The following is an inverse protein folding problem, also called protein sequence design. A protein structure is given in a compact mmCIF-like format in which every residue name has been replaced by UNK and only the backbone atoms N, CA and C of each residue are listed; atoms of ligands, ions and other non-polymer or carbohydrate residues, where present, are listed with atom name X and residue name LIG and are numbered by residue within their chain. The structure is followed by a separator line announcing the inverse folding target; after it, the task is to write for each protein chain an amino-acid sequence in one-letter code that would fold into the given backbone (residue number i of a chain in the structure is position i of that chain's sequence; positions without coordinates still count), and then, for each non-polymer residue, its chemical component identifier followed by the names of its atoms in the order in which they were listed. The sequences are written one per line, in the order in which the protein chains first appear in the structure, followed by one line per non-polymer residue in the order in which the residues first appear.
data_IF_543483750547
#
_entry.id   IF_543483750547
#
_cell.length_a   1.000
_cell.length_b   1.000
_cell.length_c   1.000
_cell.angle_alpha   90.00
_cell.angle_beta   90.00
_cell.angle_gamma   90.00
#
_symmetry.space_group_name_H-M   'P 1'
#
loop_
_entity.id
_entity.type
_entity.pdbx_description
1 polymer ?
#
# COMPACT_ATOMS: atom_id res chain seq x y z
N UNK A 1 12.77 -13.38 -14.33
CA UNK A 1 12.75 -12.88 -12.94
C UNK A 1 11.14 -11.66 -13.11
N UNK A 2 10.85 -11.92 -12.29
CA UNK A 2 9.52 -10.97 -11.90
C UNK A 2 9.47 -9.69 -11.85
N UNK A 3 9.29 -8.56 -12.18
CA UNK A 3 9.16 -7.12 -12.04
C UNK A 3 9.15 -6.21 -10.88
N UNK A 4 8.40 -7.71 -9.95
CA UNK A 4 7.94 -7.52 -8.33
C UNK A 4 9.15 -7.89 -7.93
N UNK A 5 10.17 -8.71 -8.02
CA UNK A 5 11.45 -8.64 -7.25
C UNK A 5 12.63 -7.91 -7.35
N UNK A 6 11.97 -7.12 -8.23
CA UNK A 6 13.55 -5.92 -8.64
C UNK A 6 14.26 -4.98 -7.43
N UNK A 7 13.31 -4.33 -6.82
CA UNK A 7 13.90 -3.94 -5.57
C UNK A 7 13.71 -4.98 -4.46
N UNK A 8 12.87 -6.03 -4.24
CA UNK A 8 12.66 -6.61 -3.14
C UNK A 8 11.67 -5.93 -2.41
N UNK A 9 11.26 -6.89 -1.57
CA UNK A 9 9.79 -6.29 -1.00
C UNK A 9 9.20 -7.42 0.20
N UNK A 10 8.74 -7.59 1.29
CA UNK A 10 8.06 -8.44 2.28
C UNK A 10 7.07 -7.62 3.25
N UNK A 11 5.79 -7.96 2.93
CA UNK A 11 4.90 -7.24 3.72
C UNK A 11 4.21 -8.40 4.66
N UNK A 12 3.79 -8.59 5.80
CA UNK A 12 2.43 -9.18 6.13
C UNK A 12 1.94 -8.56 6.99
N UNK A 13 0.77 -9.14 7.56
CA UNK A 13 -0.38 -8.46 7.68
C UNK A 13 -0.81 -9.80 9.06
N UNK A 14 -1.31 -9.56 10.14
CA UNK A 14 -1.44 -10.51 11.22
C UNK A 14 -3.35 -10.16 12.10
N UNK A 15 -3.44 -10.86 12.26
CA UNK A 15 -5.15 -10.63 13.11
C UNK A 15 -4.56 -11.61 14.18
N UNK A 16 -4.65 -10.35 15.36
CA UNK A 16 -5.48 -10.99 16.65
C UNK A 16 -6.46 -11.14 17.52
N UNK A 17 -6.50 -11.01 18.66
CA UNK A 17 -7.92 -10.66 19.54
C UNK A 17 -8.26 -9.61 19.79
N UNK A 18 -8.87 -8.60 19.08
CA UNK A 18 -9.34 -7.61 19.22
C UNK A 18 -7.85 -6.06 18.59
N UNK A 19 -7.00 -6.79 18.17
CA UNK A 19 -6.14 -5.94 17.43
C UNK A 19 -5.65 -6.84 16.11
N UNK A 20 -4.99 -5.99 15.12
CA UNK A 20 -4.08 -6.39 13.73
C UNK A 20 -2.81 -5.51 13.82
N UNK A 21 -1.98 -6.71 13.53
CA UNK A 21 -0.84 -6.07 13.61
C UNK A 21 -0.28 -6.38 11.62
N UNK A 22 0.94 -5.22 11.76
CA UNK A 22 1.12 -5.61 9.89
C UNK A 22 2.70 -5.24 10.19
N UNK A 23 3.86 -5.18 9.82
CA UNK A 23 4.84 -5.36 9.65
C UNK A 23 5.28 -5.91 8.08
N UNK A 24 6.66 -4.78 7.91
CA UNK A 24 7.17 -4.89 6.57
C UNK A 24 8.82 -4.71 6.70
N UNK A 25 9.42 -5.22 5.95
CA UNK A 25 10.70 -5.12 5.93
C UNK A 25 11.38 -3.13 5.12
N UNK A 26 12.69 -3.16 5.34
CA UNK A 26 12.85 -1.83 5.08
C UNK A 26 14.18 -1.76 3.92
N UNK A 27 14.39 -2.48 3.55
CA UNK A 27 15.12 -2.51 2.87
C UNK A 27 14.58 -2.48 1.08
N UNK A 28 15.51 -1.12 0.33
CA UNK A 28 15.27 -0.97 -1.00
C UNK A 28 16.31 -1.48 -1.46
N UNK A 29 16.24 -2.20 -2.49
CA UNK A 29 16.92 -3.37 -3.38
C UNK A 29 17.48 -2.34 -4.69
N UNK A 30 18.14 -2.79 -5.41
CA UNK A 30 18.79 -2.93 -7.00
C UNK A 30 18.75 -3.90 -7.41
N UNK A 31 18.24 -5.13 -7.64
CA UNK A 31 18.86 -6.16 -7.62
C UNK A 31 19.71 -6.32 -6.31
N UNK A 32 20.65 -6.92 -6.83
CA UNK A 32 21.55 -7.56 -5.73
C UNK A 32 22.23 -6.45 -5.13
N UNK A 33 21.83 -5.24 -5.15
CA UNK A 33 22.41 -4.20 -4.29
C UNK A 33 21.87 -3.68 -3.39
N UNK A 34 22.15 -3.28 -2.56
CA UNK A 34 21.17 -2.05 -1.11
C UNK A 34 21.44 -0.99 -1.09
N UNK A 35 20.05 -0.01 -1.95
CA UNK A 35 20.25 1.15 -1.64
C UNK A 35 20.18 1.81 -0.57
N UNK A 36 18.99 1.32 0.37
CA UNK A 36 18.78 2.08 1.44
C UNK A 36 18.07 0.60 1.84
N UNK A 37 18.07 1.24 3.91
CA UNK A 37 17.81 0.17 5.10
C UNK A 37 16.42 1.04 5.61
N UNK A 38 16.06 2.23 5.39
CA UNK A 38 15.00 3.34 5.60
C UNK A 38 13.89 3.06 5.05
N UNK A 39 13.42 2.32 4.03
CA UNK A 39 12.46 2.65 2.55
C UNK A 39 11.08 2.38 3.23
N UNK A 40 10.25 3.17 3.35
CA UNK A 40 8.87 3.03 4.27
C UNK A 40 7.78 2.11 2.80
N UNK A 41 7.07 0.95 3.75
CA UNK A 41 6.27 0.20 2.97
C UNK A 41 4.62 0.09 3.18
N UNK A 42 4.92 0.62 4.43
CA UNK A 42 3.72 0.95 5.31
C UNK A 42 3.00 2.26 5.25
N UNK A 43 1.87 2.40 5.21
CA UNK A 43 1.07 3.63 5.19
C UNK A 43 -0.04 4.09 5.50
N UNK A 44 -0.21 5.01 6.74
CA UNK A 44 -1.25 5.23 7.34
C UNK A 44 -2.53 6.05 6.60
N UNK A 45 -3.99 5.02 7.00
CA UNK A 45 -4.73 6.19 5.48
C UNK A 45 -5.57 6.56 6.73
N UNK A 46 -5.96 6.29 7.71
CA UNK A 46 -6.49 6.81 8.40
C UNK A 46 -6.29 6.39 10.35
N UNK A 47 -6.88 6.79 11.58
CA UNK A 47 -6.61 6.57 12.74
C UNK A 47 -6.38 5.06 13.38
N UNK A 48 -7.19 4.06 12.55
CA UNK A 48 -7.29 2.57 12.56
C UNK A 48 -7.15 1.89 11.28
N UNK A 49 -6.52 2.64 9.95
CA UNK A 49 -6.19 1.66 9.02
C UNK A 49 -4.79 1.82 8.40
N UNK A 50 -4.34 0.63 7.68
CA UNK A 50 -3.45 0.88 7.42
C UNK A 50 -2.91 0.01 6.30
N UNK A 51 -2.31 0.57 5.39
CA UNK A 51 -1.97 -0.48 3.83
C UNK A 51 -0.34 -0.62 3.95
N UNK A 52 0.17 -2.07 3.99
CA UNK A 52 1.19 -2.11 2.86
C UNK A 52 1.39 -2.33 1.56
N UNK A 53 2.50 -2.04 0.82
CA UNK A 53 1.99 -1.97 -0.46
C UNK A 53 4.10 -2.47 -1.00
N UNK A 54 3.20 -4.04 -1.12
CA UNK A 54 5.39 -4.68 -1.82
C UNK A 54 4.97 -4.25 -3.54
N UNK A 55 6.33 -4.72 -3.81
CA UNK A 55 6.58 -4.81 -5.27
C UNK A 55 7.53 -4.06 -5.59
N UNK A 56 7.26 -3.15 -6.96
CA UNK A 56 7.98 -2.25 -7.67
C UNK A 56 8.26 -0.56 -6.82
N UNK A 57 9.17 -0.58 -6.26
CA UNK A 57 9.29 0.92 -5.70
C UNK A 57 8.73 1.80 -5.93
N UNK A 58 8.49 2.30 -7.39
CA UNK A 58 7.64 3.26 -8.12
C UNK A 58 6.46 3.06 -8.16
N UNK A 59 5.92 2.20 -7.98
CA UNK A 59 4.31 1.36 -7.89
C UNK A 59 4.31 2.28 -6.29
N UNK A 60 4.74 1.38 -5.65
CA UNK A 60 4.33 1.63 -4.55
C UNK A 60 4.41 3.10 -3.81
N UNK A 61 5.28 3.89 -4.15
CA UNK A 61 4.87 5.82 -3.93
C UNK A 61 3.68 6.19 -4.70
N UNK A 62 3.69 6.02 -5.78
CA UNK A 62 2.58 5.86 -6.50
C UNK A 62 0.84 5.64 -6.09
N UNK A 63 1.13 4.54 -6.19
CA UNK A 63 -0.19 3.91 -5.34
C UNK A 63 -0.58 4.42 -3.94
N UNK A 64 0.74 4.98 -3.24
CA UNK A 64 0.26 5.34 -1.95
C UNK A 64 -0.09 7.02 -2.13
N UNK A 65 0.18 7.69 -2.98
CA UNK A 65 0.00 8.72 -3.23
C UNK A 65 -1.74 8.38 -3.52
N UNK A 66 -2.02 8.22 -4.44
CA UNK A 66 -3.30 7.84 -5.28
C UNK A 66 -4.30 7.26 -4.34
N UNK A 67 -3.62 6.38 -3.29
CA UNK A 67 -5.02 6.06 -2.40
C UNK A 67 -4.70 7.08 -0.98
N UNK A 68 -4.15 7.98 -0.40
CA UNK A 68 -4.28 8.87 -0.11
C UNK A 68 -5.32 9.96 -0.64
N UNK A 69 -5.16 10.69 -1.62
CA UNK A 69 -5.72 11.04 -2.73
C UNK A 69 -7.42 10.76 -2.26
N UNK A 70 -7.87 9.75 -2.96
CA UNK A 70 -9.05 9.42 -2.93
C UNK A 70 -9.60 9.12 -1.58
N UNK A 71 -9.00 8.71 -0.57
CA UNK A 71 -9.35 8.90 1.01
C UNK A 71 -9.79 10.33 1.61
N UNK A 72 -8.54 11.02 1.32
CA UNK A 72 -9.17 12.45 2.01
C UNK A 72 -10.20 13.07 0.49
N UNK A 73 -10.36 12.93 -0.03
CA UNK A 73 -11.77 13.05 -0.90
C UNK A 73 -12.88 12.17 -0.94
N UNK A 74 -13.28 11.03 -0.06
CA UNK A 74 -13.90 10.21 0.64
C UNK A 74 -14.50 11.05 1.72
N UNK A 75 -13.68 11.59 2.54
CA UNK A 75 -13.54 11.83 3.38
C UNK A 75 -14.53 13.18 3.62
N UNK A 76 -13.76 13.83 2.74
CA UNK A 76 -14.49 15.53 2.37
C UNK A 76 -15.74 15.50 2.05
N UNK A 77 -16.54 14.19 1.25
CA UNK A 77 -17.47 14.29 0.30
C UNK A 77 -18.44 13.87 1.50
N UNK A 78 -18.10 12.36 1.95
CA UNK A 78 -19.13 11.89 2.79
C UNK A 78 -19.02 12.19 4.22
N UNK A 79 -18.42 13.14 4.50
CA UNK A 79 -17.95 13.72 6.11
C UNK A 79 -17.74 12.59 7.26
N UNK A 80 -17.02 11.59 7.09
CA UNK A 80 -16.60 10.34 7.17
C UNK A 80 -15.65 9.82 7.66
N UNK A 81 -14.98 9.28 8.13
CA UNK A 81 -13.53 8.59 7.94
C UNK A 81 -14.01 6.96 7.22
N UNK A 82 -12.91 6.48 6.08
CA UNK A 82 -13.48 5.00 5.57
C UNK A 82 -13.08 4.12 6.19
N UNK A 83 -14.44 3.28 6.25
CA UNK A 83 -14.37 2.16 6.72
C UNK A 83 -13.23 0.68 5.51
N UNK A 84 -12.72 0.05 6.41
CA UNK A 84 -11.69 -0.88 5.93
C UNK A 84 -12.32 -1.86 4.49
N UNK A 85 -13.20 -2.23 5.00
CA UNK A 85 -14.10 -2.91 3.69
C UNK A 85 -14.58 -2.35 2.52
N UNK A 86 -15.09 -0.70 3.00
CA UNK A 86 -14.44 0.41 1.70
C UNK A 86 -13.61 0.81 0.81
N UNK A 87 -12.67 0.88 1.88
CA UNK A 87 -10.94 1.26 1.58
C UNK A 87 -10.88 -0.09 0.48
N UNK A 88 -10.84 -0.90 0.99
CA UNK A 88 -10.66 -2.16 -0.01
C UNK A 88 -11.56 -2.54 -1.38
N UNK A 89 -12.49 -2.41 -1.23
CA UNK A 89 -13.30 -1.81 -2.51
C UNK A 89 -12.39 -0.74 -3.57
N UNK A 90 -12.32 0.41 -3.13
CA UNK A 90 -11.51 1.66 -3.29
C UNK A 90 -10.28 1.05 -4.09
N UNK A 91 -9.49 0.04 -3.62
CA UNK A 91 -7.95 -0.03 -4.00
C UNK A 91 -8.33 -1.05 -5.11
N UNK A 92 -8.94 -2.48 -5.00
CA UNK A 92 -9.36 -3.13 -6.12
C UNK A 92 -10.30 -2.28 -7.60
N UNK A 93 -10.96 -1.12 -7.11
CA UNK A 93 -10.87 -0.62 -8.26
C UNK A 93 -10.10 0.75 -9.28
N UNK A 94 -9.25 0.95 -8.02
CA UNK A 94 -7.91 1.85 -8.39
C UNK A 94 -6.89 0.89 -9.29
N UNK A 95 -6.55 -0.33 -8.70
CA UNK A 95 -5.68 -1.25 -9.31
C UNK A 95 -6.29 -1.44 -11.07
N UNK A 96 -7.78 -2.03 -11.00
CA UNK A 96 -8.12 -2.60 -11.96
C UNK A 96 -8.35 -1.32 -13.07
N UNK A 97 -8.40 -0.39 -12.81
CA UNK A 97 -8.74 1.20 -14.01
C UNK A 97 -7.42 0.54 -14.51
N UNK A 98 -6.12 0.22 -14.63
CA UNK A 98 -5.00 0.39 -15.02
C UNK A 98 -5.24 -1.26 -15.81
N UNK A 99 -6.21 -1.81 -16.01
CA UNK A 99 -6.07 -3.32 -16.60
C UNK A 99 -5.86 -2.81 -18.39
N UNK A 100 -5.33 -3.18 -18.97
CA UNK A 100 -4.70 -2.50 -20.12
C UNK A 100 -5.86 -3.57 -21.25
N UNK A 101 -7.10 -3.09 -21.67
CA UNK A 101 -7.92 -3.52 -22.40
C UNK A 101 -7.38 -3.75 -23.74
N UNK A 102 -6.49 -4.93 -24.04
CA UNK A 102 -6.19 -5.04 -25.60
C UNK A 102 -6.85 -5.70 -26.36
#
# INVERSE_FOLDING_TARGET
MSIMEYNGSAVVAMVGRGCVAIAADRRLGIQAQTVSTDFQKIFQMNDTLYVGLPGLATDILTVSNQLRFYVNLYQLRENRQIQPNTFMHLTSNILYSRRSVS
#
